data_IF_931291889871
#
_entry.id   IF_931291889871
#
_cell.length_a   1.000
_cell.length_b   1.000
_cell.length_c   1.000
_cell.angle_alpha   90.00
_cell.angle_beta   90.00
_cell.angle_gamma   90.00
#
_symmetry.space_group_name_H-M   'P 1'
#
loop_
_entity.id
_entity.type
_entity.pdbx_description
1 polymer ?
#
# COMPACT_ATOMS: atom_id res chain seq x y z
N UNK A 1 22.39 -14.53 4.35
CA UNK A 1 22.82 -12.50 4.58
C UNK A 1 21.82 -12.25 5.29
N UNK A 2 21.75 -11.75 6.61
CA UNK A 2 20.69 -11.37 7.54
C UNK A 2 20.35 -9.63 6.56
N UNK A 3 19.48 -9.23 6.23
CA UNK A 3 19.72 -7.44 6.09
C UNK A 3 19.26 -7.14 7.78
N UNK A 4 19.86 -6.15 8.12
CA UNK A 4 19.96 -5.16 8.87
C UNK A 4 18.51 -4.77 9.68
N UNK A 5 17.64 -5.01 10.56
CA UNK A 5 16.51 -4.62 10.72
C UNK A 5 16.35 -3.36 10.52
N UNK A 6 17.26 -2.06 10.43
CA UNK A 6 16.43 -0.97 10.50
C UNK A 6 16.14 -0.90 8.85
N UNK A 7 17.21 -1.34 8.14
CA UNK A 7 17.14 -0.96 6.58
C UNK A 7 15.80 -1.81 6.38
N UNK A 8 15.42 -3.02 6.84
CA UNK A 8 14.19 -3.82 6.40
C UNK A 8 12.83 -2.78 6.67
N UNK A 9 13.20 -2.66 8.22
CA UNK A 9 12.05 -1.46 8.86
C UNK A 9 11.55 -0.40 7.44
N UNK A 10 12.64 0.56 7.24
CA UNK A 10 12.93 1.75 5.99
C UNK A 10 12.31 1.18 5.00
N UNK A 11 12.54 -0.10 4.28
CA UNK A 11 12.26 -0.80 3.08
C UNK A 11 10.68 -1.39 3.03
N UNK A 12 10.10 -1.65 4.41
CA UNK A 12 8.74 -2.54 4.68
C UNK A 12 8.15 -0.88 4.76
N UNK A 13 8.21 0.49 5.02
CA UNK A 13 7.51 1.46 5.20
C UNK A 13 7.19 1.68 3.63
N UNK A 14 7.86 1.74 2.68
CA UNK A 14 7.99 2.49 1.71
C UNK A 14 7.47 1.40 0.48
N UNK A 15 7.64 0.28 0.48
CA UNK A 15 7.07 -1.13 -0.37
C UNK A 15 6.06 -1.71 0.20
N UNK A 16 5.28 -1.86 1.16
CA UNK A 16 5.02 -3.09 1.84
C UNK A 16 3.80 -2.10 2.47
N UNK A 17 4.19 -1.40 3.56
CA UNK A 17 3.02 -0.82 4.30
C UNK A 17 2.05 0.34 3.56
N UNK A 18 1.12 -0.18 2.39
CA UNK A 18 0.70 0.44 1.88
C UNK A 18 -1.04 -0.05 1.77
N UNK A 19 -1.52 0.74 1.37
CA UNK A 19 -3.37 0.35 0.69
C UNK A 19 -2.99 -0.13 -0.84
N UNK A 20 -4.14 -0.42 -1.11
CA UNK A 20 -4.35 -0.91 -3.09
C UNK A 20 -5.96 -0.89 -3.05
N UNK A 21 -6.39 -0.07 -4.11
CA UNK A 21 -7.84 0.28 -4.74
C UNK A 21 -8.21 -1.15 -5.31
N UNK A 22 -9.09 -1.51 -4.51
CA UNK A 22 -9.94 -2.91 -5.14
C UNK A 22 -10.32 -2.71 -6.77
N UNK A 23 -10.83 -1.44 -7.16
CA UNK A 23 -10.98 -1.41 -8.45
C UNK A 23 -9.54 -1.48 -9.17
N UNK A 24 -9.09 0.10 -9.20
CA UNK A 24 -7.76 0.41 -10.20
C UNK A 24 -6.73 -0.18 -9.76
N UNK A 25 -6.22 -0.89 -8.72
CA UNK A 25 -5.37 -1.32 -8.36
C UNK A 25 -3.74 -0.62 -7.79
N UNK A 26 -4.44 0.79 -7.66
CA UNK A 26 -3.47 1.76 -6.98
C UNK A 26 -2.64 1.45 -6.14
N UNK A 27 -1.87 1.96 -5.82
CA UNK A 27 -0.79 1.57 -4.27
C UNK A 27 -1.23 3.30 -3.75
N UNK A 28 -1.27 3.41 -2.33
CA UNK A 28 -2.02 4.35 -1.65
C UNK A 28 -1.63 4.62 -0.56
N UNK A 29 -1.47 5.43 0.33
CA UNK A 29 -0.74 5.56 2.11
C UNK A 29 -1.85 5.31 2.76
N UNK A 30 -1.16 4.10 3.73
CA UNK A 30 -1.73 3.26 4.74
C UNK A 30 -2.64 3.95 5.11
N UNK A 31 -2.98 5.39 5.56
CA UNK A 31 -4.33 5.93 6.06
C UNK A 31 -5.49 6.42 4.77
N UNK A 32 -5.01 6.01 3.89
CA UNK A 32 -6.09 6.77 2.51
C UNK A 32 -7.71 6.23 3.20
N UNK A 33 -8.52 7.05 2.53
CA UNK A 33 -10.06 6.51 2.94
C UNK A 33 -10.65 6.55 1.71
N UNK A 34 -10.09 6.86 0.50
CA UNK A 34 -10.69 7.30 -0.80
C UNK A 34 -9.18 6.79 -1.70
N UNK A 35 -9.51 6.48 -2.67
CA UNK A 35 -8.57 6.16 -4.03
C UNK A 35 -8.06 7.75 -4.40
N UNK A 36 -6.86 8.39 -4.81
CA UNK A 36 -6.33 9.40 -5.44
C UNK A 36 -7.06 9.21 -7.17
N UNK A 37 -7.22 7.99 -7.96
CA UNK A 37 -7.27 7.46 -9.14
C UNK A 37 -9.09 8.26 -9.57
N UNK A 38 -9.06 9.14 -10.53
CA UNK A 38 -9.99 9.18 -11.07
C UNK A 38 -10.92 8.37 -11.95
N UNK A 39 -10.03 7.62 -12.39
CA UNK A 39 -9.99 6.07 -13.38
C UNK A 39 -11.36 4.93 -12.55
N UNK A 40 -11.45 5.33 -11.04
CA UNK A 40 -12.22 4.49 -10.02
C UNK A 40 -13.19 5.63 -9.46
N UNK A 41 -13.77 6.62 -9.57
CA UNK A 41 -14.28 7.57 -9.64
C UNK A 41 -14.00 7.83 -8.17
N UNK A 42 -13.00 8.01 -7.77
CA UNK A 42 -12.66 8.15 -6.40
C UNK A 42 -13.03 7.52 -4.89
N UNK A 43 -13.18 6.11 -5.68
CA UNK A 43 -13.55 4.81 -4.95
C UNK A 43 -13.44 4.41 -3.07
N UNK A 44 -13.87 4.61 -2.41
CA UNK A 44 -13.39 4.26 -1.10
C UNK A 44 -13.15 2.62 -0.94
N UNK A 45 -13.23 1.76 -1.80
CA UNK A 45 -13.01 0.25 -1.90
C UNK A 45 -11.78 0.34 -1.78
N UNK A 46 -10.96 -0.16 -0.62
CA UNK A 46 -9.62 -0.06 -0.52
C UNK A 46 -9.59 -1.32 0.08
N UNK A 47 -7.97 -1.84 0.04
CA UNK A 47 -7.67 -3.00 1.19
C UNK A 47 -6.06 -2.89 1.48
N UNK A 48 -5.95 -3.86 2.49
CA UNK A 48 -4.33 -3.44 2.35
C UNK A 48 -3.36 -4.27 1.86
N UNK A 49 -2.52 -4.04 1.49
CA UNK A 49 -1.36 -4.60 0.32
C UNK A 49 -1.08 -5.80 1.05
N UNK A 50 -1.18 -6.99 0.58
CA UNK A 50 -0.55 -8.22 1.04
C UNK A 50 0.68 -8.24 1.37
N UNK A 51 0.81 -8.55 3.15
CA UNK A 51 1.98 -8.87 3.36
C UNK A 51 2.84 -10.36 2.51
N UNK A 52 3.95 -10.34 2.52
CA UNK A 52 4.95 -11.23 2.39
C UNK A 52 5.16 -11.77 3.73
N UNK A 53 4.86 -13.37 3.76
CA UNK A 53 5.18 -14.21 4.58
C UNK A 53 6.95 -14.53 4.60
#
# INVERSE_FOLDING_TARGET
MAIEPTLAALAKKTNCEKQICRVCYARLPPRATNCRKKKCGHSNQLRIKKKIK
#
